data_IF_474700333505
#
_entry.id   IF_474700333505
#
_cell.length_a   1.000
_cell.length_b   1.000
_cell.length_c   1.000
_cell.angle_alpha   90.00
_cell.angle_beta   90.00
_cell.angle_gamma   90.00
#
_symmetry.space_group_name_H-M   'P 1'
#
loop_
_entity.id
_entity.type
_entity.pdbx_description
1 polymer ?
#
# COMPACT_ATOMS: atom_id res chain seq x y z
N UNK A 1 0.73 18.98 -27.37
CA UNK A 1 0.34 17.42 -26.40
C UNK A 1 0.66 17.45 -25.22
N UNK A 2 0.22 18.20 -24.12
CA UNK A 2 0.44 18.32 -23.23
C UNK A 2 0.55 16.74 -22.45
N UNK A 3 1.63 16.00 -22.19
CA UNK A 3 1.64 14.60 -21.73
C UNK A 3 1.43 15.15 -19.84
N UNK A 4 -0.30 14.54 -19.89
CA UNK A 4 0.08 14.83 -18.55
C UNK A 4 1.17 13.64 -17.77
N UNK A 5 1.39 13.98 -17.15
CA UNK A 5 2.65 13.35 -16.04
C UNK A 5 1.72 13.15 -15.08
N UNK A 6 0.74 12.10 -15.27
CA UNK A 6 -0.14 11.33 -14.14
C UNK A 6 1.06 11.23 -13.16
N UNK A 7 0.33 11.38 -11.98
CA UNK A 7 1.38 11.46 -10.77
C UNK A 7 1.78 9.73 -10.54
N UNK A 8 3.19 9.57 -10.45
CA UNK A 8 3.49 8.10 -10.42
C UNK A 8 2.30 7.31 -9.88
N UNK A 9 2.24 6.17 -9.88
CA UNK A 9 1.13 5.35 -9.85
C UNK A 9 1.08 4.97 -8.53
N UNK A 10 0.06 5.46 -7.65
CA UNK A 10 0.19 5.22 -6.20
C UNK A 10 0.21 3.83 -6.03
N UNK A 11 1.56 3.69 -5.01
CA UNK A 11 1.05 2.10 -4.07
C UNK A 11 0.30 1.86 -3.45
N UNK A 12 -0.03 0.47 -2.93
CA UNK A 12 -0.71 0.38 -2.32
C UNK A 12 -0.24 0.91 -0.57
N UNK A 13 0.65 1.06 -0.48
CA UNK A 13 0.71 1.53 1.29
C UNK A 13 0.51 3.08 0.92
N UNK A 14 0.69 3.84 -0.57
CA UNK A 14 0.14 5.30 -0.31
C UNK A 14 -1.09 5.27 -0.18
N UNK A 15 -2.37 4.07 -0.83
CA UNK A 15 -3.69 4.32 -1.04
C UNK A 15 -3.87 3.91 0.65
N UNK A 16 -3.73 3.03 1.44
CA UNK A 16 -3.66 3.10 2.76
C UNK A 16 -3.37 4.11 3.84
N UNK A 17 -2.15 4.77 3.44
CA UNK A 17 -1.71 5.80 4.09
C UNK A 17 -3.15 6.90 4.31
N UNK A 18 -3.31 7.35 2.58
CA UNK A 18 -4.89 8.37 2.04
C UNK A 18 -5.90 8.14 3.38
N UNK A 19 -6.43 6.72 3.34
CA UNK A 19 -7.10 6.66 4.78
C UNK A 19 -6.92 6.47 6.16
N UNK A 20 -5.72 6.80 6.20
CA UNK A 20 -5.58 6.74 7.84
C UNK A 20 -6.34 8.08 8.61
N UNK A 21 -6.70 7.74 9.30
CA UNK A 21 -7.15 8.78 10.88
C UNK A 21 -6.52 8.75 12.10
N UNK A 22 -6.65 9.45 12.78
CA UNK A 22 -6.62 9.29 14.08
C UNK A 22 -7.10 8.08 15.01
N UNK A 23 -8.30 8.01 14.59
CA UNK A 23 -9.12 7.06 15.43
C UNK A 23 -9.12 5.00 14.45
N UNK A 24 -8.12 5.11 13.08
CA UNK A 24 -7.91 3.87 13.22
C UNK A 24 -6.38 3.31 12.52
N UNK A 25 -5.75 4.42 13.03
CA UNK A 25 -4.39 4.57 12.27
C UNK A 25 -3.45 3.23 12.86
N UNK A 26 -3.53 2.94 14.38
CA UNK A 26 -3.09 1.67 14.94
C UNK A 26 -3.50 0.38 14.62
N UNK A 27 -4.59 0.48 13.95
CA UNK A 27 -5.01 -0.38 13.16
C UNK A 27 -4.84 -0.84 12.14
N UNK A 28 -5.08 0.15 11.12
CA UNK A 28 -4.11 0.36 9.98
C UNK A 28 -2.85 -0.02 9.79
N UNK A 29 -1.71 0.26 10.88
CA UNK A 29 -0.13 0.27 11.17
C UNK A 29 -0.06 -1.26 11.21
N UNK A 30 -0.59 -2.08 11.67
CA UNK A 30 -0.44 -3.19 12.19
C UNK A 30 -0.90 -4.25 11.20
N UNK A 31 -1.77 -3.22 10.68
CA UNK A 31 -1.98 -4.56 9.10
C UNK A 31 -1.08 -4.33 8.33
N UNK A 32 -0.27 -3.00 8.07
CA UNK A 32 0.57 -2.70 6.97
C UNK A 32 1.49 -3.57 7.47
N UNK A 33 2.01 -3.96 8.73
CA UNK A 33 3.51 -4.30 9.23
C UNK A 33 3.08 -6.10 8.81
N UNK A 34 1.69 -6.39 9.11
CA UNK A 34 1.89 -8.04 9.31
C UNK A 34 1.59 -8.47 7.64
N UNK A 35 1.44 -7.25 6.37
CA UNK A 35 1.09 -7.58 5.36
C UNK A 35 2.63 -7.58 4.93
N UNK A 36 3.24 -6.32 5.03
CA UNK A 36 4.67 -6.67 4.56
C UNK A 36 5.23 -8.03 5.19
N UNK A 37 5.23 -8.68 5.97
CA UNK A 37 6.03 -9.88 6.57
C UNK A 37 5.07 -10.72 6.31
N UNK A 38 4.48 -10.92 5.58
CA UNK A 38 3.06 -11.71 4.73
C UNK A 38 4.43 -12.35 3.65
N UNK A 39 4.50 -13.56 3.54
CA UNK A 39 5.01 -14.81 2.84
C UNK A 39 3.87 -15.03 1.29
N UNK A 40 4.44 -15.78 0.30
CA UNK A 40 3.54 -16.18 -0.85
C UNK A 40 2.19 -17.07 -0.31
N UNK A 41 2.22 -17.57 0.79
CA UNK A 41 0.96 -18.32 1.03
C UNK A 41 -0.13 -17.46 2.25
N UNK A 42 0.44 -16.34 2.76
CA UNK A 42 -0.15 -15.63 3.51
C UNK A 42 -0.70 -14.64 2.98
N UNK A 43 -0.05 -14.09 2.08
CA UNK A 43 -0.24 -12.77 0.76
C UNK A 43 -1.89 -13.06 0.78
N UNK A 44 -2.58 -13.83 0.04
CA UNK A 44 -3.54 -13.84 -0.64
C UNK A 44 -4.86 -13.50 0.14
N UNK A 45 -4.62 -13.63 1.32
CA UNK A 45 -5.56 -13.74 2.45
C UNK A 45 -5.23 -12.41 2.90
N UNK A 46 -4.04 -12.46 3.23
CA UNK A 46 -4.09 -10.29 4.05
C UNK A 46 -4.33 -9.61 3.26
N UNK A 47 -3.83 -9.61 1.96
CA UNK A 47 -4.12 -9.05 1.09
C UNK A 47 -5.61 -8.16 0.83
N UNK A 48 -6.55 -9.57 0.70
CA UNK A 48 -8.05 -9.40 0.23
C UNK A 48 -8.68 -8.57 1.66
N UNK A 49 -8.17 -8.54 2.57
CA UNK A 49 -8.21 -7.96 4.35
C UNK A 49 -8.41 -6.29 4.33
N UNK A 50 -6.91 -6.78 3.66
CA UNK A 50 -6.31 -5.14 3.42
C UNK A 50 -7.24 -4.53 2.58
N UNK A 51 -7.62 -5.20 1.18
CA UNK A 51 -8.46 -4.29 0.07
C UNK A 51 -9.56 -3.66 0.70
N UNK A 52 -10.27 -5.33 1.43
CA UNK A 52 -11.86 -4.75 2.07
C UNK A 52 -11.64 -3.13 2.92
N UNK A 53 -10.70 -3.17 3.96
CA UNK A 53 -10.81 -2.38 4.66
C UNK A 53 -10.26 -0.97 3.50
N UNK A 54 -9.69 -1.01 2.69
CA UNK A 54 -9.30 0.17 2.16
C UNK A 54 -10.32 0.48 1.18
N UNK A 55 -11.49 0.22 0.86
CA UNK A 55 -12.41 0.07 0.02
C UNK A 55 -13.79 0.79 1.27
N UNK A 56 -14.13 0.27 2.27
CA UNK A 56 -14.92 0.78 2.94
C UNK A 56 -14.37 1.86 3.69
N UNK A 57 -13.13 1.71 3.72
CA UNK A 57 -12.81 3.31 4.51
C UNK A 57 -12.59 4.56 3.20
N UNK A 58 -13.23 4.18 1.45
CA UNK A 58 -13.71 5.34 0.39
C UNK A 58 -11.91 5.32 -0.30
N UNK A 59 -10.92 4.41 0.00
CA UNK A 59 -9.80 4.51 -0.45
C UNK A 59 -10.13 3.86 -1.67
N UNK A 60 -9.11 3.95 -3.25
CA UNK A 60 -8.77 3.97 -4.23
C UNK A 60 -8.40 2.92 -4.36
N UNK A 61 -8.40 1.55 -5.06
CA UNK A 61 -7.40 1.04 -5.10
C UNK A 61 -6.96 0.69 -6.95
N UNK A 62 -5.61 0.88 -7.12
CA UNK A 62 -4.81 0.88 -7.92
C UNK A 62 -4.46 -0.38 -8.63
N UNK A 63 -5.64 -1.32 -9.12
CA UNK A 63 -5.26 -2.74 -9.33
C UNK A 63 -4.17 -3.10 -10.03
N UNK A 64 -3.79 -2.18 -11.43
CA UNK A 64 -2.79 -2.43 -12.88
C UNK A 64 -1.40 -2.51 -11.48
N UNK A 65 -1.12 -1.19 -10.67
CA UNK A 65 -0.17 -1.62 -9.69
C UNK A 65 0.18 -2.68 -8.89
N UNK A 66 -1.80 -2.79 -8.28
CA UNK A 66 -1.09 -3.69 -7.55
C UNK A 66 -0.95 -5.49 -8.24
N UNK A 67 -1.62 -5.73 -8.81
CA UNK A 67 -0.90 -6.77 -10.01
C UNK A 67 0.31 -7.23 -10.16
N UNK A 68 0.63 -5.94 -10.45
CA UNK A 68 2.59 -5.79 -10.96
C UNK A 68 3.22 -6.05 -9.15
N UNK A 69 3.07 -5.18 -7.99
CA UNK A 69 3.58 -5.19 -7.32
C UNK A 69 3.00 -6.76 -6.58
N UNK A 70 1.87 -7.60 -6.66
CA UNK A 70 1.98 -9.17 -5.96
C UNK A 70 2.85 -10.11 -6.94
N UNK A 71 2.97 -9.69 -8.21
CA UNK A 71 3.60 -10.79 -8.90
C UNK A 71 5.33 -10.34 -8.89
N UNK A 72 5.51 -9.35 -8.29
CA UNK A 72 7.00 -8.78 -7.51
C UNK A 72 7.13 -9.50 -6.23
N UNK A 73 5.91 -10.25 -5.57
CA UNK A 73 6.21 -10.03 -3.76
C UNK A 73 7.16 -10.96 -3.64
N UNK A 74 7.46 -12.09 -3.91
CA UNK A 74 8.43 -13.08 -3.86
C UNK A 74 9.84 -12.73 -4.00
N UNK A 75 10.17 -11.65 -4.65
CA UNK A 75 11.41 -11.62 -4.50
C UNK A 75 12.25 -11.37 -3.40
N UNK A 76 13.74 -11.66 -3.65
CA UNK A 76 14.49 -11.77 -2.73
C UNK A 76 15.34 -10.32 -1.93
N UNK A 77 15.18 -9.33 -2.68
CA UNK A 77 15.39 -7.84 -2.01
C UNK A 77 14.03 -7.14 -1.43
N UNK A 78 13.13 -8.16 -1.47
CA UNK A 78 12.00 -7.66 -1.02
C UNK A 78 11.37 -5.91 -1.02
N UNK A 79 11.93 -5.47 -2.52
CA UNK A 79 11.47 -3.62 -3.46
C UNK A 79 10.02 -3.81 -3.14
N UNK A 80 9.02 -4.94 -2.99
CA UNK A 80 7.42 -3.87 -3.10
C UNK A 80 7.35 -3.94 -1.94
N UNK A 81 7.56 -4.27 -0.57
CA UNK A 81 7.59 -4.95 0.96
C UNK A 81 8.22 -3.25 1.13
N UNK A 82 9.47 -2.91 0.60
CA UNK A 82 10.32 -1.63 1.18
C UNK A 82 9.25 -0.54 0.39
N UNK A 83 9.23 -0.52 -1.07
CA UNK A 83 8.19 0.66 -1.44
C UNK A 83 7.12 0.44 -0.66
N UNK A 84 6.04 -0.34 -0.57
CA UNK A 84 4.80 -0.05 0.18
C UNK A 84 5.23 0.06 1.26
N UNK A 85 6.14 0.14 2.47
CA UNK A 85 6.68 0.56 3.69
C UNK A 85 7.41 2.01 3.70
N UNK A 86 7.79 2.85 2.54
CA UNK A 86 8.47 3.63 2.43
C UNK A 86 7.33 4.56 2.36
N UNK A 87 6.33 4.00 1.27
CA UNK A 87 4.95 5.08 0.80
C UNK A 87 3.89 4.97 1.93
N UNK A 88 4.17 4.14 3.22
CA UNK A 88 2.75 4.23 4.25
C UNK A 88 3.40 4.78 5.04
N UNK A 89 4.92 4.73 5.74
CA UNK A 89 5.44 5.12 7.10
C UNK A 89 5.67 6.41 7.05
N UNK A 90 6.42 7.15 6.03
CA UNK A 90 7.15 8.17 5.84
C UNK A 90 6.09 8.78 5.55
N UNK A 91 6.01 9.74 6.61
CA UNK A 91 5.72 11.37 5.79
C UNK A 91 6.23 12.18 5.26
N UNK A 92 5.51 12.08 3.99
CA UNK A 92 5.76 13.51 3.68
C UNK A 92 6.24 14.64 3.99
N UNK A 93 7.58 14.98 4.50
CA UNK A 93 7.35 16.29 5.41
C UNK A 93 6.65 17.61 4.63
N UNK A 94 5.59 17.53 5.01
CA UNK A 94 4.87 19.24 4.47
C UNK A 94 6.36 20.22 5.22
N UNK A 95 6.81 20.44 3.67
CA UNK A 95 7.58 21.52 3.98
C UNK A 95 6.67 22.54 3.95
N UNK A 96 6.34 23.19 4.98
CA UNK A 96 5.81 25.16 4.89
C UNK A 96 6.62 25.88 6.12
#
# INVERSE_FOLDING_TARGET
DKETTAPPPDSFGKSLYQVRTEKNGTGLDRRMERLLDADEQQLPFQLRQAVHLLTNSGGRVHWGNLLQDVLKWSYPERRVQKKWARDYFVRERVTE
#
